data_IF_914863336174
#
_entry.id   IF_914863336174
#
_cell.length_a   1.000
_cell.length_b   1.000
_cell.length_c   1.000
_cell.angle_alpha   90.00
_cell.angle_beta   90.00
_cell.angle_gamma   90.00
#
_symmetry.space_group_name_H-M   'P 1'
#
loop_
_entity.id
_entity.type
_entity.pdbx_description
1 polymer ?
#
# COMPACT_ATOMS: atom_id res chain seq x y z
N UNK A 1 54.23 -51.39 -5.54
CA UNK A 1 53.72 -49.86 -4.60
C UNK A 1 53.00 -49.35 -5.18
N UNK A 2 51.53 -49.43 -5.10
CA UNK A 2 50.47 -48.68 -5.85
C UNK A 2 50.16 -47.65 -4.46
N UNK A 3 50.25 -45.96 -4.82
CA UNK A 3 49.94 -44.68 -4.40
C UNK A 3 48.23 -44.86 -4.82
N UNK A 4 47.62 -45.08 -3.55
CA UNK A 4 46.00 -44.87 -4.28
C UNK A 4 46.13 -43.19 -3.36
N UNK A 5 45.48 -42.29 -4.44
CA UNK A 5 45.55 -40.66 -3.77
C UNK A 5 43.89 -40.78 -3.59
N UNK A 6 43.34 -40.41 -2.32
CA UNK A 6 41.82 -40.12 -2.55
C UNK A 6 41.73 -38.67 -3.18
N UNK A 7 40.77 -38.64 -3.97
CA UNK A 7 40.43 -37.50 -4.56
C UNK A 7 39.35 -36.79 -3.26
N UNK A 8 39.43 -35.48 -3.11
CA UNK A 8 38.69 -35.30 -1.94
C UNK A 8 38.05 -34.16 -2.62
N UNK A 9 36.47 -34.44 -3.00
CA UNK A 9 35.28 -33.42 -3.47
C UNK A 9 35.30 -32.44 -2.84
N UNK A 10 35.68 -31.79 -2.36
CA UNK A 10 35.40 -30.13 -1.72
C UNK A 10 33.81 -30.11 -2.80
N UNK A 11 32.46 -30.12 -1.90
CA UNK A 11 31.33 -29.63 -2.27
C UNK A 11 31.19 -28.30 -2.01
N UNK A 12 31.70 -27.57 -2.90
CA UNK A 12 31.57 -25.78 -2.34
C UNK A 12 29.97 -25.86 -2.48
N UNK A 13 28.99 -25.86 -1.40
CA UNK A 13 27.89 -25.19 -1.68
C UNK A 13 27.66 -24.13 -1.79
N UNK A 14 27.71 -23.41 -2.76
CA UNK A 14 27.44 -21.76 -2.84
C UNK A 14 25.93 -21.54 -2.76
N UNK A 15 26.10 -20.95 -1.66
CA UNK A 15 24.87 -20.44 -1.09
C UNK A 15 24.34 -19.52 -2.33
N UNK A 16 23.52 -19.67 -3.12
CA UNK A 16 23.00 -18.28 -4.01
C UNK A 16 22.07 -17.76 -3.26
N UNK A 17 22.31 -16.56 -2.75
CA UNK A 17 21.83 -15.63 -2.63
C UNK A 17 21.25 -15.41 -3.51
N UNK A 18 20.07 -15.91 -4.42
CA UNK A 18 18.81 -14.97 -5.18
C UNK A 18 18.51 -13.45 -4.60
N UNK A 19 18.96 -12.43 -4.88
CA UNK A 19 17.67 -11.39 -4.43
C UNK A 19 16.63 -11.53 -4.51
N UNK A 20 16.18 -11.74 -3.47
CA UNK A 20 14.36 -12.04 -3.15
C UNK A 20 14.09 -10.34 -3.89
N UNK A 21 13.78 -10.14 -5.14
CA UNK A 21 13.41 -8.90 -5.54
C UNK A 21 11.98 -9.09 -5.01
N UNK A 22 11.66 -8.63 -3.77
CA UNK A 22 10.40 -7.75 -3.44
C UNK A 22 9.82 -7.25 -4.67
N UNK A 23 9.27 -8.12 -5.52
CA UNK A 23 8.22 -7.72 -6.28
C UNK A 23 6.86 -6.65 -6.10
N UNK A 24 6.41 -5.50 -6.71
CA UNK A 24 5.63 -4.77 -6.09
C UNK A 24 4.34 -5.28 -7.14
N UNK A 25 4.36 -6.81 -6.09
CA UNK A 25 3.25 -7.71 -6.57
C UNK A 25 2.23 -7.14 -6.98
N UNK A 26 0.97 -6.32 -7.00
CA UNK A 26 0.42 -5.96 -7.12
C UNK A 26 0.28 -4.91 -8.77
N UNK A 27 1.34 -4.58 -9.12
CA UNK A 27 1.69 -3.59 -10.14
C UNK A 27 1.03 -3.94 -11.74
N UNK A 28 1.66 -5.34 -11.65
CA UNK A 28 1.69 -6.16 -12.80
C UNK A 28 0.31 -6.92 -13.04
N UNK A 29 -0.51 -7.10 -12.12
CA UNK A 29 -1.78 -7.75 -12.13
C UNK A 29 -2.88 -7.15 -12.77
N UNK A 30 -3.51 -8.11 -13.49
CA UNK A 30 -4.57 -7.47 -13.99
C UNK A 30 -5.86 -6.82 -13.51
N UNK A 31 -6.84 -5.95 -13.56
CA UNK A 31 -7.40 -5.38 -13.21
C UNK A 31 -9.00 -6.18 -13.23
N UNK A 32 -9.41 -6.65 -12.50
CA UNK A 32 -10.75 -6.85 -12.79
C UNK A 32 -11.85 -6.33 -12.05
N UNK A 33 -13.05 -5.91 -12.58
CA UNK A 33 -14.09 -5.01 -12.08
C UNK A 33 -15.55 -5.84 -12.36
N UNK A 34 -15.99 -5.51 -11.06
CA UNK A 34 -17.43 -6.05 -11.31
C UNK A 34 -18.35 -4.60 -11.05
N UNK A 35 -19.68 -4.90 -11.24
CA UNK A 35 -20.57 -2.99 -11.47
C UNK A 35 -22.19 -3.65 -12.14
N UNK A 36 -22.99 -3.46 -11.19
CA UNK A 36 -24.13 -3.44 -11.81
C UNK A 36 -24.54 -3.28 -13.75
N UNK A 37 -24.11 -2.94 -14.36
CA UNK A 37 -23.89 -2.11 -15.50
C UNK A 37 -22.95 -1.69 -16.27
N UNK A 38 -22.05 -2.40 -17.64
CA UNK A 38 -21.24 -1.65 -18.02
C UNK A 38 -21.27 -1.14 -19.72
N UNK A 39 -20.81 -0.07 -20.06
CA UNK A 39 -21.06 0.35 -21.31
C UNK A 39 -19.49 0.77 -21.80
N UNK A 40 -19.48 -0.05 -23.07
CA UNK A 40 -17.52 0.17 -23.67
C UNK A 40 -17.97 0.64 -24.99
N UNK A 41 -17.05 2.16 -25.56
CA UNK A 41 -16.72 2.47 -26.19
C UNK A 41 -15.38 2.22 -26.82
N UNK A 42 -15.38 1.29 -28.25
CA UNK A 42 -14.17 1.31 -29.03
C UNK A 42 -13.32 2.35 -29.43
N UNK A 43 -13.96 3.20 -30.35
CA UNK A 43 -13.69 3.96 -30.63
C UNK A 43 -12.96 5.42 -29.58
N UNK A 44 -13.23 5.21 -28.48
CA UNK A 44 -12.65 6.36 -27.13
C UNK A 44 -11.73 5.56 -26.55
N UNK A 45 -11.75 3.89 -26.70
CA UNK A 45 -11.11 2.88 -25.49
C UNK A 45 -11.14 3.35 -24.44
N UNK A 46 -12.48 3.65 -24.26
CA UNK A 46 -13.27 4.23 -22.90
C UNK A 46 -14.24 2.94 -22.26
N UNK A 47 -14.38 2.33 -21.32
CA UNK A 47 -15.16 1.18 -20.74
C UNK A 47 -15.47 2.18 -19.33
N UNK A 48 -16.98 2.18 -19.15
CA UNK A 48 -17.64 3.01 -18.09
C UNK A 48 -18.31 1.65 -17.02
N UNK A 49 -18.69 2.11 -15.89
CA UNK A 49 -19.09 1.06 -15.24
C UNK A 49 -19.56 1.76 -14.23
N UNK A 50 -21.37 1.23 -13.91
CA UNK A 50 -22.18 2.04 -13.11
C UNK A 50 -22.68 0.95 -12.12
N UNK A 51 -22.85 1.71 -10.70
CA UNK A 51 -23.58 0.80 -9.75
C UNK A 51 -22.85 -0.23 -9.24
N UNK A 52 -22.78 -0.09 -7.77
CA UNK A 52 -21.82 -1.28 -6.51
C UNK A 52 -20.31 -1.03 -7.64
N UNK A 53 -19.61 -0.47 -7.56
CA UNK A 53 -18.29 -0.57 -8.71
C UNK A 53 -17.82 -1.13 -8.02
N UNK A 54 -17.05 -2.65 -8.04
CA UNK A 54 -15.65 -3.21 -7.07
C UNK A 54 -14.59 -3.16 -8.33
N UNK A 55 -13.59 -2.57 -8.09
CA UNK A 55 -12.12 -3.17 -8.86
C UNK A 55 -10.84 -3.83 -7.91
N UNK A 56 -10.73 -4.31 -8.18
CA UNK A 56 -9.45 -5.31 -7.72
C UNK A 56 -8.62 -5.94 -8.41
N UNK A 57 -7.29 -5.01 -8.00
CA UNK A 57 -6.02 -5.57 -8.89
C UNK A 57 -4.44 -6.02 -7.44
N UNK A 58 -4.17 -7.46 -7.39
CA UNK A 58 -3.32 -8.09 -6.62
C UNK A 58 -4.33 -7.77 -5.19
N UNK A 59 -4.03 -6.79 -4.23
CA UNK A 59 -4.28 -6.59 -2.99
C UNK A 59 -4.90 -5.29 -2.74
N UNK A 60 -5.19 -4.77 -4.18
CA UNK A 60 -5.70 -3.13 -4.48
C UNK A 60 -7.41 -3.52 -4.47
N UNK A 61 -7.63 -2.66 -3.83
CA UNK A 61 -10.16 -2.95 -3.48
C UNK A 61 -9.75 -1.20 -3.84
N UNK A 62 -10.67 -1.21 -4.97
CA UNK A 62 -11.31 0.41 -5.08
C UNK A 62 -12.99 -0.09 -5.34
N UNK A 63 -13.36 0.65 -4.52
CA UNK A 63 -15.21 1.45 -4.43
C UNK A 63 -15.55 2.19 -4.54
N UNK A 64 -16.74 2.51 -5.76
CA UNK A 64 -17.07 3.67 -6.04
C UNK A 64 -18.82 3.64 -6.91
N UNK A 65 -19.34 4.57 -6.75
CA UNK A 65 -20.65 4.18 -7.67
C UNK A 65 -20.48 4.69 -9.17
N UNK A 66 -19.72 5.10 -9.68
CA UNK A 66 -19.53 4.99 -10.78
C UNK A 66 -17.60 5.06 -11.01
N UNK A 67 -16.85 3.96 -12.20
CA UNK A 67 -15.90 3.79 -12.89
C UNK A 67 -15.86 4.21 -14.22
N UNK A 68 -14.81 4.96 -14.84
CA UNK A 68 -14.25 4.87 -15.97
C UNK A 68 -13.07 4.27 -16.34
N UNK A 69 -12.72 3.73 -17.08
CA UNK A 69 -11.61 3.37 -17.42
C UNK A 69 -11.08 3.46 -19.23
N UNK A 70 -10.04 4.23 -19.27
CA UNK A 70 -9.66 4.46 -20.52
C UNK A 70 -8.36 4.06 -20.58
N UNK A 71 -8.09 3.49 -21.93
CA UNK A 71 -6.87 2.66 -22.41
C UNK A 71 -6.28 3.73 -23.64
N UNK A 72 -4.91 4.24 -23.14
CA UNK A 72 -4.25 4.62 -24.29
C UNK A 72 -3.89 3.97 -25.48
N UNK A 73 -3.06 4.56 -26.33
CA UNK A 73 -2.60 3.77 -27.66
C UNK A 73 -1.41 2.89 -27.12
N UNK A 74 -1.01 2.72 -26.34
CA UNK A 74 0.13 2.32 -25.67
C UNK A 74 -0.39 0.79 -24.76
N UNK A 75 -1.17 1.50 -24.53
CA UNK A 75 -2.09 -0.29 -23.58
C UNK A 75 -2.18 0.82 -22.40
N UNK A 76 -2.13 1.69 -22.09
CA UNK A 76 -1.54 2.41 -20.54
C UNK A 76 -3.35 2.78 -19.96
N UNK A 77 -3.32 2.55 -18.91
CA UNK A 77 -4.77 2.35 -18.27
C UNK A 77 -4.94 3.72 -16.80
N UNK A 78 -6.05 4.45 -17.46
CA UNK A 78 -6.39 5.62 -16.42
C UNK A 78 -7.45 5.40 -16.16
N UNK A 79 -7.75 5.39 -14.52
CA UNK A 79 -9.09 4.91 -14.18
C UNK A 79 -9.66 6.58 -13.66
N UNK A 80 -10.82 6.74 -13.40
CA UNK A 80 -11.92 7.73 -12.50
C UNK A 80 -12.56 7.22 -11.83
N UNK A 81 -13.28 7.47 -10.91
CA UNK A 81 -13.80 6.57 -10.02
C UNK A 81 -14.49 8.28 -9.40
N UNK A 82 -15.84 8.28 -9.14
CA UNK A 82 -16.74 9.09 -8.31
C UNK A 82 -17.61 8.19 -7.35
N UNK A 83 -18.01 8.61 -6.16
CA UNK A 83 -19.28 8.65 -5.18
C UNK A 83 -20.34 8.59 -5.65
N UNK A 84 -21.23 8.15 -5.08
CA UNK A 84 -22.98 8.40 -4.48
C UNK A 84 -22.86 9.90 -4.09
N UNK A 85 -24.11 10.62 -4.08
CA UNK A 85 -23.94 11.37 -3.60
C UNK A 85 -24.15 11.42 -1.72
N UNK A 86 -23.53 12.15 -1.13
CA UNK A 86 -22.93 11.75 0.38
C UNK A 86 -22.18 11.20 0.44
N UNK A 87 -21.27 9.98 -0.32
CA UNK A 87 -20.41 8.87 0.01
C UNK A 87 -19.54 9.54 -0.17
N UNK A 88 -18.46 8.71 0.01
CA UNK A 88 -16.78 8.79 -0.75
C UNK A 88 -16.73 7.47 -1.29
N UNK A 89 -15.57 7.22 -2.30
CA UNK A 89 -15.04 6.10 -2.95
C UNK A 89 -14.25 5.49 -1.92
N UNK A 90 -13.94 4.46 -2.28
CA UNK A 90 -13.12 3.61 -1.24
C UNK A 90 -11.54 3.42 -1.90
N UNK A 91 -11.07 3.07 -1.73
CA UNK A 91 -9.55 2.48 -2.12
C UNK A 91 -8.63 1.55 -0.38
N UNK A 92 -8.46 0.54 -0.90
CA UNK A 92 -7.65 -0.31 0.29
C UNK A 92 -6.58 -0.89 -0.43
N UNK A 93 -5.18 -1.27 0.11
CA UNK A 93 -4.07 -1.89 -0.60
C UNK A 93 -3.55 -2.53 0.87
N UNK A 94 -2.96 -3.50 0.68
CA UNK A 94 -2.03 -3.85 1.52
C UNK A 94 -0.31 -3.60 1.26
N UNK A 95 0.54 -3.69 2.14
CA UNK A 95 1.69 -2.90 1.89
C UNK A 95 2.23 -4.21 2.00
N UNK A 96 3.80 -4.21 1.32
CA UNK A 96 4.31 -5.77 0.88
C UNK A 96 5.17 -5.86 1.90
N UNK A 97 4.97 -7.35 2.38
CA UNK A 97 6.08 -7.76 3.29
C UNK A 97 5.32 -7.47 4.39
N UNK A 98 4.28 -6.96 5.12
CA UNK A 98 3.57 -6.43 6.13
C UNK A 98 2.08 -6.64 6.83
N UNK A 99 1.80 -6.98 7.64
CA UNK A 99 0.66 -6.52 7.85
C UNK A 99 -0.11 -5.41 8.07
N UNK A 100 0.13 -4.31 6.99
CA UNK A 100 -0.06 -3.05 6.97
C UNK A 100 -1.33 -3.07 5.59
N UNK A 101 -2.04 -1.92 6.04
CA UNK A 101 -3.22 -1.40 5.07
C UNK A 101 -2.51 0.51 4.68
N UNK A 102 -3.13 0.37 3.45
CA UNK A 102 -3.20 1.79 3.42
C UNK A 102 -4.73 1.67 2.86
N UNK A 103 -5.45 3.26 3.63
CA UNK A 103 -7.11 3.06 3.25
C UNK A 103 -6.73 4.03 2.95
N UNK A 104 -7.80 4.36 1.76
CA UNK A 104 -8.18 5.92 1.58
C UNK A 104 -9.64 6.26 1.02
N UNK A 105 -9.97 7.39 1.33
CA UNK A 105 -11.47 8.40 0.65
C UNK A 105 -11.74 9.28 0.33
N UNK A 106 -12.66 9.73 -0.38
CA UNK A 106 -12.58 11.15 -1.15
C UNK A 106 -14.35 11.02 -2.12
N UNK A 107 -14.73 12.33 -2.39
CA UNK A 107 -15.62 12.24 -3.57
C UNK A 107 -15.29 11.54 -4.55
N UNK A 108 -13.99 12.20 -5.17
CA UNK A 108 -13.29 11.39 -6.13
C UNK A 108 -11.90 10.80 -6.47
N UNK A 109 -11.36 9.51 -7.00
CA UNK A 109 -10.11 9.42 -7.26
C UNK A 109 -10.29 9.40 -8.61
N UNK A 110 -8.21 9.34 -9.24
CA UNK A 110 -7.90 9.01 -9.87
C UNK A 110 -6.95 8.02 -10.18
N UNK A 111 -6.78 6.65 -10.87
CA UNK A 111 -5.69 5.72 -10.11
C UNK A 111 -4.89 6.04 -12.19
N UNK A 112 -3.87 5.91 -11.99
CA UNK A 112 -2.77 5.72 -13.45
C UNK A 112 -2.34 4.76 -12.82
N UNK A 113 -2.60 3.55 -13.49
CA UNK A 113 -2.04 1.97 -14.00
C UNK A 113 0.00 2.39 -14.15
N UNK A 114 0.32 2.80 -15.22
CA UNK A 114 1.74 3.23 -15.52
C UNK A 114 2.37 3.86 -14.18
N UNK A 115 2.04 4.98 -13.63
CA UNK A 115 2.68 4.84 -12.30
C UNK A 115 2.26 4.91 -11.22
N UNK A 116 1.39 3.72 -10.96
CA UNK A 116 0.86 3.20 -9.85
C UNK A 116 0.02 4.66 -8.84
N UNK A 117 0.02 5.64 -9.14
CA UNK A 117 -0.67 6.60 -8.62
C UNK A 117 -1.65 6.95 -8.59
N UNK A 118 -2.56 6.86 -6.77
CA UNK A 118 -3.66 7.51 -6.66
C UNK A 118 -4.03 8.70 -6.21
N UNK A 119 -4.61 9.25 -7.14
CA UNK A 119 -5.24 11.04 -6.34
C UNK A 119 -6.59 10.56 -5.51
N UNK A 120 -6.45 11.46 -4.83
CA UNK A 120 -7.78 11.21 -3.92
C UNK A 120 -8.12 12.87 -4.30
N UNK A 121 -9.52 13.62 -4.69
CA UNK A 121 -9.86 14.88 -4.20
C UNK A 121 -11.08 15.11 -3.74
N UNK A 122 -11.19 16.53 -3.07
CA UNK A 122 -12.47 16.63 -2.40
C UNK A 122 -12.89 15.88 -1.06
N UNK A 123 -12.75 16.47 0.12
CA UNK A 123 -12.66 15.68 1.43
C UNK A 123 -11.88 14.40 1.36
N UNK A 124 -10.32 14.71 0.87
CA UNK A 124 -9.40 12.93 0.66
C UNK A 124 -9.19 13.24 2.13
N UNK A 125 -9.24 11.54 2.52
CA UNK A 125 -8.28 11.39 3.76
C UNK A 125 -7.67 9.59 3.65
N UNK A 126 -6.83 9.87 4.17
CA UNK A 126 -5.76 8.48 3.96
C UNK A 126 -5.83 8.02 4.72
N UNK A 127 -5.45 6.36 5.56
CA UNK A 127 -5.57 5.97 7.08
C UNK A 127 -4.27 4.79 6.93
N UNK A 128 -3.40 4.68 7.39
CA UNK A 128 -2.50 3.64 7.45
C UNK A 128 -2.72 2.78 8.69
N UNK A 129 -2.92 1.45 8.42
CA UNK A 129 -3.36 0.12 9.57
C UNK A 129 -2.11 -0.33 9.71
N UNK A 130 -2.01 -1.12 10.99
CA UNK A 130 -1.44 -2.04 11.27
C UNK A 130 -2.37 -3.45 11.55
N UNK A 131 -2.51 -4.26 10.96
CA UNK A 131 -3.77 -5.48 10.84
C UNK A 131 -5.01 -4.49 11.09
N UNK A 132 -6.10 -4.20 12.32
CA UNK A 132 -6.75 -3.44 12.50
C UNK A 132 -6.71 -2.02 13.03
N UNK A 133 -5.50 -1.56 13.69
CA UNK A 133 -5.22 -0.84 14.55
C UNK A 133 -4.67 0.31 13.45
N UNK A 134 -5.56 1.39 13.60
CA UNK A 134 -5.08 2.82 13.02
C UNK A 134 -4.01 3.56 13.32
N UNK A 135 -2.90 3.65 12.54
CA UNK A 135 -1.28 3.90 12.92
C UNK A 135 -1.54 5.96 12.78
N UNK A 136 -1.86 6.13 11.55
CA UNK A 136 -1.59 7.44 11.21
C UNK A 136 -2.92 7.47 9.93
N UNK A 137 -3.47 9.03 10.28
CA UNK A 137 -4.71 9.70 9.41
C UNK A 137 -4.18 10.95 8.91
N UNK A 138 -4.25 11.13 7.42
CA UNK A 138 -4.01 12.73 7.13
C UNK A 138 -5.19 13.18 6.21
N UNK A 139 -5.48 13.96 6.61
CA UNK A 139 -6.70 14.34 5.65
C UNK A 139 -6.45 15.73 5.19
N UNK A 140 -7.26 16.02 3.46
CA UNK A 140 -6.81 17.17 2.99
C UNK A 140 -8.14 17.21 1.83
N UNK A 141 -7.40 18.45 1.04
CA UNK A 141 -8.34 18.62 -0.13
C UNK A 141 -8.43 17.45 -1.18
N UNK A 142 -6.94 17.77 -1.51
CA UNK A 142 -6.53 16.91 -2.55
C UNK A 142 -5.09 15.53 -2.08
N UNK A 143 -4.75 14.66 -1.90
CA UNK A 143 -4.09 13.78 -1.46
C UNK A 143 -3.11 13.08 -2.69
N UNK A 144 -2.40 13.16 -2.93
CA UNK A 144 -1.31 12.23 -4.19
C UNK A 144 -0.57 10.81 -3.56
N UNK A 145 -0.98 10.24 -4.02
CA UNK A 145 -0.08 8.67 -3.47
C UNK A 145 0.68 8.13 -4.47
N UNK A 146 1.73 7.51 -4.54
CA UNK A 146 2.55 7.18 -5.45
C UNK A 146 2.67 5.50 -4.67
N UNK A 147 2.16 4.51 -4.99
CA UNK A 147 2.11 2.85 -4.69
C UNK A 147 3.45 2.49 -4.51
N UNK A 148 3.94 3.11 -5.89
CA UNK A 148 5.44 2.19 -5.76
C UNK A 148 6.31 2.86 -5.16
N UNK A 149 6.59 3.88 -4.67
CA UNK A 149 7.60 4.86 -3.89
C UNK A 149 7.07 5.38 -2.33
N UNK A 150 5.62 4.72 -2.20
CA UNK A 150 5.16 5.15 -0.61
C UNK A 150 5.19 6.32 -0.24
N UNK A 151 5.30 7.30 -1.35
CA UNK A 151 5.14 9.11 -1.38
C UNK A 151 4.13 9.07 -1.09
N UNK A 152 3.65 10.02 -0.57
CA UNK A 152 2.13 10.83 -0.37
C UNK A 152 2.45 12.23 -0.20
N UNK A 153 2.19 12.93 -1.08
CA UNK A 153 1.58 14.71 -0.93
C UNK A 153 0.12 15.05 -0.84
N UNK A 154 0.06 16.06 0.23
CA UNK A 154 -1.11 16.03 0.64
C UNK A 154 -1.57 17.77 0.65
N UNK A 155 -2.50 18.54 -0.49
CA UNK A 155 -2.80 19.80 0.01
C UNK A 155 -3.96 19.98 0.62
N UNK A 156 -4.39 21.33 1.30
CA UNK A 156 -5.29 21.89 1.48
C UNK A 156 -6.28 22.90 0.62
N UNK A 157 -7.13 23.11 0.94
CA UNK A 157 -8.05 23.67 -0.19
C UNK A 157 -7.48 25.07 -0.53
N UNK A 158 -7.03 25.61 -1.28
CA UNK A 158 -7.43 27.21 -1.74
C UNK A 158 -7.98 28.11 -0.98
N UNK A 159 -7.58 29.33 -0.37
CA UNK A 159 -8.84 30.20 -0.15
C UNK A 159 -9.92 30.82 -1.00
N UNK A 160 -10.81 30.54 -1.45
CA UNK A 160 -12.03 30.91 -1.62
C UNK A 160 -12.93 31.91 -1.10
N UNK A 161 -12.81 33.35 -1.23
CA UNK A 161 -13.06 34.24 -0.25
C UNK A 161 -14.55 33.48 0.14
N UNK A 162 -14.18 32.95 1.35
CA UNK A 162 -16.16 33.17 2.22
C UNK A 162 -15.47 31.67 2.79
N UNK A 163 -15.16 30.65 2.83
CA UNK A 163 -15.02 29.32 3.51
C UNK A 163 -14.17 29.88 4.49
N UNK A 164 -14.98 28.61 5.79
CA UNK A 164 -14.44 28.72 7.07
C UNK A 164 -12.76 27.99 6.88
N UNK A 165 -11.81 28.92 7.24
CA UNK A 165 -10.53 28.94 7.39
C UNK A 165 -9.79 27.70 8.01
N UNK A 166 -10.75 27.10 8.68
CA UNK A 166 -10.48 25.35 9.38
C UNK A 166 -10.40 24.24 8.14
N UNK A 167 -11.17 24.13 7.50
CA UNK A 167 -11.57 22.98 6.52
C UNK A 167 -10.70 22.98 5.42
N UNK A 168 -9.96 24.19 5.41
CA UNK A 168 -9.03 24.15 4.19
C UNK A 168 -7.52 23.67 4.08
N UNK A 169 -7.06 23.55 5.69
CA UNK A 169 -5.96 23.22 6.13
C UNK A 169 -5.90 21.47 6.17
N UNK A 170 -4.33 21.19 5.90
CA UNK A 170 -4.03 19.39 5.47
C UNK A 170 -4.10 19.78 7.62
N UNK A 171 -4.67 18.10 7.42
CA UNK A 171 -4.81 17.62 9.13
C UNK A 171 -3.63 15.93 9.36
N UNK A 172 -3.04 16.01 10.24
CA UNK A 172 -2.46 14.53 10.47
C UNK A 172 -2.36 14.35 11.60
N UNK A 173 -2.56 13.08 12.21
CA UNK A 173 -2.91 12.69 13.03
C UNK A 173 -1.77 11.20 13.25
N UNK A 174 -0.34 11.42 14.08
CA UNK A 174 0.34 10.56 13.74
C UNK A 174 0.72 10.02 15.31
N UNK A 175 0.18 8.77 14.72
CA UNK A 175 0.07 7.67 16.52
C UNK A 175 1.86 7.25 16.91
N UNK A 176 2.43 7.85 18.22
CA UNK A 176 3.99 6.92 18.16
C UNK A 176 3.97 5.50 18.31
N UNK A 177 4.87 4.53 17.19
CA UNK A 177 5.09 3.20 17.38
C UNK A 177 5.84 3.24 18.65
N UNK A 178 4.68 1.99 18.84
CA UNK A 178 5.57 1.45 19.82
C UNK A 178 6.87 1.42 19.74
N UNK A 179 7.79 1.58 21.07
CA UNK A 179 9.60 1.51 21.20
C UNK A 179 9.38 -0.33 20.86
N UNK A 180 10.20 -0.80 20.08
CA UNK A 180 10.17 -2.24 19.94
C UNK A 180 10.99 -2.52 21.47
N UNK A 181 10.12 -3.52 21.60
CA UNK A 181 10.64 -4.08 23.13
C UNK A 181 11.90 -4.48 23.01
N UNK A 182 12.66 -3.98 23.98
CA UNK A 182 13.89 -4.11 23.76
C UNK A 182 14.44 -5.56 24.27
N UNK A 183 15.19 -6.30 23.76
CA UNK A 183 15.80 -7.79 24.17
C UNK A 183 15.33 -8.07 25.24
N UNK A 184 14.48 -9.22 25.74
CA UNK A 184 14.75 -9.90 27.15
C UNK A 184 15.92 -9.90 27.39
N UNK A 185 16.39 -9.26 28.39
CA UNK A 185 18.40 -9.87 28.76
C UNK A 185 18.63 -11.08 29.08
N UNK A 186 19.05 -12.08 28.63
CA UNK A 186 19.60 -13.29 28.92
C UNK A 186 19.01 -13.58 30.57
N UNK A 187 18.26 -14.74 30.48
CA UNK A 187 18.10 -15.20 31.84
C UNK A 187 19.51 -15.21 33.02
N UNK A 188 19.70 -14.74 34.13
CA UNK A 188 20.65 -14.87 34.90
C UNK A 188 21.15 -16.29 34.83
N UNK A 189 22.09 -16.56 34.38
CA UNK A 189 22.53 -17.93 35.01
C UNK A 189 23.15 -18.05 36.79
N UNK A 190 22.75 -18.88 37.30
CA UNK A 190 22.75 -19.09 38.44
C UNK A 190 24.58 -19.84 38.28
N UNK A 191 25.40 -18.72 39.54
CA UNK A 191 26.34 -19.00 39.05
C UNK A 191 27.34 -20.18 40.31
N UNK A 192 27.70 -21.29 40.14
CA UNK A 192 27.89 -22.45 40.78
C UNK A 192 28.74 -21.72 42.22
N UNK A 193 27.84 -22.57 43.48
CA UNK A 193 28.40 -21.86 44.28
C UNK A 193 30.26 -22.35 44.77
N UNK A 194 30.76 -21.17 45.15
CA UNK A 194 32.09 -21.64 45.38
C UNK A 194 32.25 -22.43 47.12
N UNK A 195 32.48 -23.33 46.80
CA UNK A 195 32.43 -24.66 47.54
C UNK A 195 33.75 -23.50 48.68
N UNK A 196 33.15 -23.41 49.83
CA UNK A 196 34.18 -23.15 51.01
C UNK A 196 34.98 -24.04 51.22
N UNK A 197 36.09 -23.94 51.22
CA UNK A 197 37.28 -24.68 51.54
C UNK A 197 37.96 -24.48 53.09
N UNK A 198 37.32 -24.98 53.93
CA UNK A 198 37.63 -24.73 55.31
C UNK A 198 38.76 -25.87 55.55
N UNK A 199 40.19 -24.87 56.33
CA UNK A 199 40.99 -25.66 56.57
C UNK A 199 40.59 -26.46 57.99
#
# INVERSE_FOLDING_TARGET
MKYFQPLLCALLWTLHWAPVWAEKADRDKPMQIEADRLQHDEGKKLTQFFGNVQAVKGTMVMRAARMNVQQDEQGKQKAWLWAASGERVFFRQKREGLDEYTEGEAETAEYEGESDVLTLLTRAEMRMLRGTQLTDQIQGHKIVFNNTTEVMSVDGQRKDKGTDARSQRVRAVLVPKPAASAPMPPPLRSSPSLKDNKP
#
